data_IF_612874219005
#
_entry.id   IF_612874219005
#
_cell.length_a   1.000
_cell.length_b   1.000
_cell.length_c   1.000
_cell.angle_alpha   90.00
_cell.angle_beta   90.00
_cell.angle_gamma   90.00
#
_symmetry.space_group_name_H-M   'P 1'
#
loop_
_entity.id
_entity.type
_entity.pdbx_description
1 polymer ?
#
# COMPACT_ATOMS: atom_id res chain seq x y z
N UNK A 1 38.17 -6.93 -39.07
CA UNK A 1 36.65 -6.44 -39.57
C UNK A 1 35.76 -7.72 -38.33
N UNK A 2 35.98 -8.87 -37.80
CA UNK A 2 34.99 -9.61 -36.71
C UNK A 2 35.06 -8.69 -35.52
N UNK A 3 35.92 -7.90 -35.08
CA UNK A 3 36.02 -7.14 -33.88
C UNK A 3 34.81 -6.13 -33.40
N UNK A 4 34.83 -5.59 -34.76
CA UNK A 4 33.86 -3.99 -34.87
C UNK A 4 32.14 -4.84 -34.50
N UNK A 5 31.89 -5.76 -35.47
CA UNK A 5 31.02 -6.51 -35.37
C UNK A 5 30.01 -6.79 -33.79
N UNK A 6 31.11 -7.72 -33.08
CA UNK A 6 31.32 -7.95 -31.67
C UNK A 6 30.35 -6.72 -30.88
N UNK A 7 31.01 -5.79 -30.77
CA UNK A 7 30.75 -4.59 -30.26
C UNK A 7 29.96 -3.92 -30.36
N UNK A 8 29.06 -3.56 -31.96
CA UNK A 8 27.74 -3.39 -31.97
C UNK A 8 26.37 -3.79 -31.52
N UNK A 9 26.98 -5.56 -30.97
CA UNK A 9 25.97 -6.26 -30.98
C UNK A 9 25.88 -6.08 -28.74
N UNK A 10 26.43 -5.91 -28.56
CA UNK A 10 27.00 -5.98 -27.38
C UNK A 10 26.24 -4.52 -26.78
N UNK A 11 26.40 -3.65 -27.97
CA UNK A 11 25.90 -2.17 -27.53
C UNK A 11 24.23 -2.44 -27.95
N UNK A 12 23.77 -3.40 -28.43
CA UNK A 12 22.19 -3.24 -28.62
C UNK A 12 21.59 -4.11 -27.62
N UNK A 13 22.45 -5.23 -27.13
CA UNK A 13 21.60 -6.01 -26.10
C UNK A 13 21.97 -4.79 -24.65
N UNK A 14 22.96 -4.13 -24.26
CA UNK A 14 22.75 -3.32 -23.22
C UNK A 14 21.55 -2.06 -23.39
N UNK A 15 20.77 -1.92 -24.55
CA UNK A 15 20.08 -0.74 -24.69
C UNK A 15 18.72 -1.82 -24.44
N UNK A 16 18.69 -2.64 -24.92
CA UNK A 16 16.99 -3.43 -24.71
C UNK A 16 17.16 -4.21 -22.66
N UNK A 17 18.22 -4.04 -22.20
CA UNK A 17 17.91 -4.88 -20.77
C UNK A 17 18.10 -3.57 -19.77
N UNK A 18 18.17 -2.39 -20.58
CA UNK A 18 17.77 -1.12 -19.20
C UNK A 18 16.73 -0.90 -19.14
N UNK A 19 15.47 -1.13 -19.73
CA UNK A 19 14.65 -0.66 -18.99
C UNK A 19 13.99 -1.35 -17.68
N UNK A 20 14.93 -2.72 -17.60
CA UNK A 20 14.12 -3.75 -16.81
C UNK A 20 14.82 -3.55 -15.55
N UNK A 21 15.97 -2.90 -15.11
CA UNK A 21 16.38 -2.47 -13.93
C UNK A 21 16.34 -1.20 -13.26
N UNK A 22 16.11 -0.52 -14.20
CA UNK A 22 16.09 0.83 -13.21
C UNK A 22 14.54 0.73 -12.38
N UNK A 23 13.28 -0.02 -12.98
CA UNK A 23 11.99 -0.09 -12.08
C UNK A 23 12.41 -0.82 -11.17
N UNK A 24 13.47 -1.43 -10.37
CA UNK A 24 13.47 -1.89 -9.26
C UNK A 24 14.17 -1.05 -8.08
N UNK A 25 14.60 0.11 -8.46
CA UNK A 25 15.74 0.75 -7.62
C UNK A 25 14.88 2.01 -6.73
N UNK A 26 13.71 2.11 -7.12
CA UNK A 26 13.03 3.37 -6.32
C UNK A 26 12.42 2.78 -4.88
N UNK A 27 11.60 1.90 -5.16
CA UNK A 27 11.04 0.71 -3.95
C UNK A 27 12.05 0.73 -3.25
N UNK A 28 13.58 0.24 -3.54
CA UNK A 28 14.90 0.48 -2.54
C UNK A 28 15.87 1.07 -1.93
N UNK A 29 15.29 2.19 -2.10
CA UNK A 29 16.02 3.73 -1.80
C UNK A 29 15.16 3.98 -0.91
N UNK A 30 14.30 3.72 -0.61
CA UNK A 30 13.45 3.99 1.00
C UNK A 30 13.91 2.83 2.20
N UNK A 31 13.72 2.08 1.43
CA UNK A 31 14.53 0.76 2.63
C UNK A 31 15.71 1.01 2.87
N UNK A 32 16.58 1.44 1.97
CA UNK A 32 17.85 1.43 2.05
C UNK A 32 18.50 2.98 3.12
N UNK A 33 17.40 3.88 3.18
CA UNK A 33 17.31 4.26 4.48
C UNK A 33 17.11 4.11 5.72
N UNK A 34 15.96 3.10 5.43
CA UNK A 34 15.62 2.46 7.05
C UNK A 34 16.59 1.74 7.66
N UNK A 35 17.39 0.74 6.54
CA UNK A 35 18.55 -0.36 6.90
C UNK A 35 19.82 0.72 7.54
N UNK A 36 20.23 1.34 6.33
CA UNK A 36 21.55 2.32 6.61
C UNK A 36 21.46 3.29 7.84
N UNK A 37 20.06 4.05 8.46
CA UNK A 37 19.50 4.65 9.86
C UNK A 37 20.13 3.33 11.11
N UNK A 38 19.48 2.29 11.02
CA UNK A 38 19.58 1.17 11.93
C UNK A 38 21.15 0.60 11.68
N UNK A 39 21.91 0.80 10.99
CA UNK A 39 23.37 0.59 11.17
C UNK A 39 23.97 1.42 11.41
N UNK A 40 23.68 3.17 10.79
CA UNK A 40 24.34 3.67 11.47
C UNK A 40 24.47 4.18 13.12
N UNK A 41 23.24 3.67 13.89
CA UNK A 41 22.99 3.77 15.00
C UNK A 41 23.31 2.50 16.13
N UNK A 42 23.50 1.24 15.42
CA UNK A 42 24.26 0.47 15.96
C UNK A 42 25.65 0.89 15.81
N UNK A 43 26.29 1.26 14.92
CA UNK A 43 27.70 1.63 15.10
C UNK A 43 28.33 2.30 15.48
N UNK A 44 27.72 3.40 16.03
CA UNK A 44 27.91 4.66 16.30
C UNK A 44 28.19 4.54 17.46
N UNK A 45 28.12 3.69 18.43
CA UNK A 45 27.81 3.81 19.67
C UNK A 45 29.86 2.89 19.55
N UNK A 46 29.93 2.47 18.91
CA UNK A 46 31.47 1.37 18.86
C UNK A 46 32.93 2.37 17.90
N UNK A 47 32.22 3.33 17.72
CA UNK A 47 33.34 4.36 17.57
C UNK A 47 33.96 4.99 18.29
N UNK A 48 32.79 5.23 19.18
CA UNK A 48 33.68 6.48 20.38
C UNK A 48 33.94 5.56 21.92
N UNK A 49 34.46 4.34 21.29
CA UNK A 49 35.36 3.61 22.56
C UNK A 49 36.57 4.05 23.20
N UNK A 50 36.67 5.36 22.65
CA UNK A 50 37.87 6.10 23.70
C UNK A 50 37.54 5.98 25.14
N UNK A 51 38.49 5.89 25.49
CA UNK A 51 38.99 5.39 27.40
C UNK A 51 38.60 6.74 28.39
N UNK A 52 37.83 7.72 27.45
CA UNK A 52 38.02 9.08 28.63
C UNK A 52 37.13 9.70 28.97
N UNK A 53 36.06 9.09 29.15
CA UNK A 53 34.41 9.57 29.20
C UNK A 53 33.57 8.58 30.17
N UNK A 54 34.20 8.36 31.16
CA UNK A 54 33.25 7.38 31.85
C UNK A 54 31.96 8.00 32.42
N UNK A 55 31.67 9.57 32.14
CA UNK A 55 30.48 10.32 32.41
C UNK A 55 29.86 10.23 31.50
N UNK A 56 30.55 10.05 29.61
CA UNK A 56 29.52 9.84 28.79
C UNK A 56 29.35 8.48 28.31
N UNK A 57 29.64 7.34 28.79
CA UNK A 57 29.72 5.84 28.74
C UNK A 57 28.47 6.01 29.49
N UNK A 58 28.03 6.53 30.79
CA UNK A 58 27.17 6.19 31.97
C UNK A 58 25.87 7.11 31.33
N UNK A 59 25.94 8.07 30.73
CA UNK A 59 25.14 8.86 30.27
C UNK A 59 24.71 7.90 28.79
N UNK A 60 25.64 7.42 28.02
CA UNK A 60 24.66 7.38 26.68
C UNK A 60 24.24 5.05 27.21
N UNK A 61 24.60 4.64 28.10
CA UNK A 61 24.25 3.97 28.54
C UNK A 61 22.48 3.88 29.45
N UNK A 62 22.17 4.86 30.10
CA UNK A 62 21.15 5.34 30.48
C UNK A 62 20.23 5.75 29.26
N UNK A 63 20.64 6.57 27.72
CA UNK A 63 19.81 6.93 26.93
C UNK A 63 19.64 5.86 26.29
N UNK A 64 20.59 4.88 25.95
CA UNK A 64 20.23 3.59 25.29
C UNK A 64 19.17 2.89 25.85
N UNK A 65 19.14 2.72 27.16
CA UNK A 65 18.70 1.79 27.62
C UNK A 65 16.98 2.03 27.67
N UNK A 66 16.96 4.07 28.16
CA UNK A 66 15.44 4.71 28.02
C UNK A 66 15.24 4.38 26.71
N UNK A 67 16.06 4.17 25.64
CA UNK A 67 15.65 4.15 24.29
C UNK A 67 15.15 3.53 23.65
N UNK A 68 15.33 2.35 24.45
CA UNK A 68 14.77 0.44 24.02
C UNK A 68 13.41 0.26 24.70
N UNK A 69 13.58 0.57 26.02
CA UNK A 69 11.93 0.71 26.95
C UNK A 69 11.06 1.43 26.02
N UNK A 70 11.76 3.09 25.03
CA UNK A 70 10.60 3.78 24.40
C UNK A 70 9.51 2.51 23.36
N UNK A 71 11.16 1.96 22.83
CA UNK A 71 10.51 1.68 21.52
C UNK A 71 10.33 0.14 21.58
N UNK A 72 10.25 -0.75 22.39
CA UNK A 72 9.85 -1.48 22.61
C UNK A 72 8.19 -1.43 23.35
N UNK A 73 8.01 -0.45 24.33
CA UNK A 73 6.71 -0.16 24.62
C UNK A 73 5.85 0.13 23.35
N UNK A 74 6.43 1.03 23.07
CA UNK A 74 5.46 1.75 21.26
C UNK A 74 5.08 0.35 20.45
N UNK A 75 5.95 -0.25 20.04
CA UNK A 75 5.85 -1.85 19.38
C UNK A 75 5.12 -2.54 19.98
N UNK A 76 4.80 -2.83 21.40
CA UNK A 76 4.19 -3.41 21.87
C UNK A 76 2.41 -3.52 21.91
N UNK A 77 2.16 -1.64 21.83
CA UNK A 77 0.97 -1.07 21.83
C UNK A 77 0.38 -0.95 20.53
N UNK A 78 1.07 -1.16 19.89
CA UNK A 78 0.69 -0.89 17.97
C UNK A 78 0.65 -2.17 17.59
N UNK A 79 0.88 -3.32 17.94
CA UNK A 79 0.84 -4.82 17.53
C UNK A 79 0.08 -5.25 18.21
N UNK A 80 -0.47 -5.20 19.62
CA UNK A 80 -1.63 -5.43 20.40
C UNK A 80 -2.88 -4.85 19.60
N UNK A 81 -2.71 -3.47 18.97
CA UNK A 81 -4.25 -2.67 18.33
C UNK A 81 -4.09 -3.62 16.79
N UNK A 82 -3.38 -4.12 16.56
CA UNK A 82 -3.37 -4.51 15.21
C UNK A 82 -4.42 -6.22 15.30
N UNK A 83 -3.88 -6.96 16.75
CA UNK A 83 -4.27 -7.88 16.93
C UNK A 83 -5.46 -7.62 17.76
N UNK A 84 -5.93 -6.90 18.32
CA UNK A 84 -7.37 -6.27 18.17
C UNK A 84 -8.35 -6.25 17.15
N UNK A 85 -7.70 -5.32 16.16
CA UNK A 85 -8.36 -5.52 14.87
C UNK A 85 -8.43 -6.83 14.20
N UNK A 86 -7.85 -7.93 13.77
CA UNK A 86 -7.67 -9.02 13.39
C UNK A 86 -8.71 -9.74 14.14
N UNK A 87 -8.75 -9.72 14.96
CA UNK A 87 -9.66 -10.90 16.48
C UNK A 87 -11.57 -10.07 16.37
N UNK A 88 -11.48 -9.13 17.11
CA UNK A 88 -12.63 -8.09 16.80
C UNK A 88 -13.00 -7.76 15.81
N UNK A 89 -12.51 -7.60 14.52
CA UNK A 89 -13.01 -6.63 13.86
C UNK A 89 -13.13 -7.76 12.13
N UNK A 90 -12.18 -8.50 11.83
CA UNK A 90 -11.58 -8.99 10.72
C UNK A 90 -11.99 -10.50 10.66
N UNK A 91 -11.72 -11.06 11.93
CA UNK A 91 -12.02 -12.74 12.48
C UNK A 91 -11.43 -13.46 11.33
N UNK A 92 -9.62 -13.05 11.46
CA UNK A 92 -9.30 -13.71 10.60
C UNK A 92 -7.81 -13.75 10.99
N UNK A 93 -7.10 -15.10 10.65
CA UNK A 93 -6.06 -15.45 11.82
C UNK A 93 -4.60 -14.90 10.85
N UNK A 94 -3.73 -14.46 11.54
CA UNK A 94 -2.59 -14.31 10.07
C UNK A 94 -1.43 -14.77 11.44
N UNK A 95 -0.56 -15.95 11.18
CA UNK A 95 0.82 -16.63 11.60
C UNK A 95 1.52 -15.64 11.91
N UNK A 96 2.05 -14.62 10.77
CA UNK A 96 3.14 -13.51 10.91
C UNK A 96 2.76 -12.60 11.70
N UNK A 97 1.52 -12.25 11.83
CA UNK A 97 1.36 -11.12 13.14
C UNK A 97 1.29 -11.64 14.47
N UNK A 98 0.56 -12.86 15.11
CA UNK A 98 0.89 -13.39 16.08
C UNK A 98 2.18 -13.69 16.10
N UNK A 99 2.99 -14.41 15.46
CA UNK A 99 4.39 -14.08 15.51
C UNK A 99 4.95 -12.98 16.19
N UNK A 100 5.48 -11.93 15.15
CA UNK A 100 5.38 -10.46 15.55
C UNK A 100 5.03 -10.15 17.07
N UNK A 101 3.63 -10.63 17.06
CA UNK A 101 3.12 -9.75 18.72
C UNK A 101 4.06 -10.57 19.60
N UNK A 102 4.28 -12.32 19.44
CA UNK A 102 4.74 -12.01 20.43
C UNK A 102 6.10 -12.32 20.90
N UNK A 103 7.20 -11.83 19.59
CA UNK A 103 8.59 -11.32 19.23
C UNK A 103 8.12 -9.64 20.35
N UNK A 104 7.39 -9.14 20.02
CA UNK A 104 7.72 -7.45 20.45
C UNK A 104 7.09 -7.83 22.01
N UNK A 105 6.23 -8.16 22.40
CA UNK A 105 5.59 -8.39 24.05
C UNK A 105 7.41 -9.24 24.48
N UNK A 106 7.83 -9.85 23.77
CA UNK A 106 9.14 -10.80 24.55
C UNK A 106 10.12 -10.11 24.78
N UNK A 107 10.62 -9.02 23.55
CA UNK A 107 11.50 -7.83 23.83
C UNK A 107 11.24 -6.88 24.88
N UNK A 108 9.84 -6.47 24.88
CA UNK A 108 9.05 -5.54 26.09
C UNK A 108 9.41 -6.01 27.45
N UNK A 109 9.59 -7.06 27.19
CA UNK A 109 9.86 -7.91 29.16
C UNK A 109 11.29 -8.15 29.58
N UNK A 110 12.17 -8.06 28.50
CA UNK A 110 13.58 -8.61 28.25
C UNK A 110 13.89 -7.13 28.50
N UNK A 111 13.24 -6.06 27.99
CA UNK A 111 13.43 -4.54 28.25
C UNK A 111 13.08 -4.31 29.74
N UNK A 112 12.17 -5.08 30.51
CA UNK A 112 11.63 -4.54 32.21
C UNK A 112 12.73 -5.70 32.70
N UNK A 113 13.15 -6.81 32.72
CA UNK A 113 13.86 -7.28 33.63
C UNK A 113 15.59 -7.38 33.56
N UNK A 114 16.27 -6.83 32.01
CA UNK A 114 17.51 -7.30 32.19
C UNK A 114 18.05 -6.09 32.17
N UNK A 115 17.74 -4.92 33.24
CA UNK A 115 18.33 -3.65 33.66
C UNK A 115 18.22 -3.34 34.69
N UNK A 116 18.54 -2.56 35.47
CA UNK A 116 18.70 -2.35 37.08
C UNK A 116 18.54 -0.33 36.56
N UNK A 117 17.15 -0.98 36.63
CA UNK A 117 16.61 0.94 36.81
C UNK A 117 16.74 1.56 38.28
N UNK A 118 17.01 2.88 38.46
CA UNK A 118 17.22 3.66 39.49
C UNK A 118 16.19 3.87 39.69
N UNK A 119 14.85 4.09 39.19
CA UNK A 119 13.42 4.43 39.64
C UNK A 119 12.46 3.67 39.16
N UNK A 120 11.58 2.83 39.79
CA UNK A 120 10.47 1.84 39.06
C UNK A 120 9.23 3.13 38.57
N UNK A 121 9.12 3.86 39.32
CA UNK A 121 8.09 5.07 39.04
C UNK A 121 8.15 6.07 37.39
N UNK A 122 9.65 6.16 37.45
CA UNK A 122 9.40 6.73 35.61
C UNK A 122 9.59 6.15 35.18
N UNK A 123 9.63 4.86 34.67
CA UNK A 123 9.09 4.04 33.58
C UNK A 123 7.97 3.81 33.73
N UNK A 124 6.85 4.11 34.57
CA UNK A 124 5.65 3.28 34.20
C UNK A 124 5.31 4.86 33.38
N UNK A 125 5.59 5.75 34.42
CA UNK A 125 5.02 7.36 33.31
C UNK A 125 5.54 7.30 31.96
N UNK A 126 6.79 7.10 32.02
CA UNK A 126 7.12 7.10 29.86
C UNK A 126 6.40 5.78 29.18
N UNK A 127 6.04 4.88 29.83
CA UNK A 127 5.87 3.52 29.54
C UNK A 127 4.09 4.33 29.13
N UNK A 128 3.47 5.05 30.17
CA UNK A 128 2.37 4.76 30.01
C UNK A 128 2.18 6.37 28.68
N UNK A 129 3.17 7.52 28.62
CA UNK A 129 3.16 8.24 27.97
C UNK A 129 3.17 7.77 26.01
N UNK A 130 4.23 7.07 26.26
CA UNK A 130 4.38 6.49 24.67
C UNK A 130 3.25 5.76 24.62
N UNK A 131 2.89 4.63 24.99
CA UNK A 131 1.82 4.09 24.87
C UNK A 131 0.76 5.10 24.00
N UNK A 132 0.13 6.27 25.47
CA UNK A 132 -0.85 6.77 24.74
C UNK A 132 -0.49 7.69 23.22
N UNK A 133 0.24 8.08 23.40
CA UNK A 133 0.90 8.86 22.21
C UNK A 133 0.65 7.52 20.68
N UNK A 134 1.22 6.53 21.22
CA UNK A 134 1.01 5.41 19.73
C UNK A 134 0.36 5.27 19.28
N UNK A 135 -1.13 5.05 20.54
CA UNK A 135 -2.31 4.89 20.63
C UNK A 135 -2.87 5.59 19.63
N UNK A 136 -3.44 7.15 20.22
CA UNK A 136 -3.95 8.18 19.27
C UNK A 136 -3.22 8.43 18.43
N UNK A 137 -2.01 8.18 18.20
CA UNK A 137 -1.30 8.20 16.57
C UNK A 137 -1.79 7.51 15.46
N UNK A 138 -1.90 5.99 16.27
CA UNK A 138 -2.74 5.28 14.90
C UNK A 138 -4.31 5.37 15.34
N UNK A 139 -4.58 5.85 15.77
CA UNK A 139 -6.06 5.95 15.95
C UNK A 139 -6.18 7.56 15.40
N UNK A 140 -5.13 8.06 15.10
CA UNK A 140 -5.74 9.17 14.24
C UNK A 140 -5.32 8.88 12.94
N UNK A 141 -4.20 8.23 12.13
CA UNK A 141 -4.02 7.67 11.24
C UNK A 141 -5.23 6.45 10.53
N UNK A 142 -5.89 6.21 11.14
CA UNK A 142 -6.74 5.17 10.88
C UNK A 142 -8.11 5.32 11.17
N UNK A 143 -8.85 6.62 11.70
CA UNK A 143 -9.91 6.91 12.07
C UNK A 143 -10.32 7.64 10.39
N UNK A 144 -10.02 8.02 9.74
CA UNK A 144 -10.48 8.42 8.40
C UNK A 144 -10.31 7.09 7.57
N UNK A 145 -10.34 6.00 8.01
CA UNK A 145 -10.29 4.38 7.01
C UNK A 145 -11.22 3.73 7.99
N UNK A 146 -11.75 3.99 8.86
CA UNK A 146 -12.93 3.34 9.69
C UNK A 146 -13.82 4.61 10.16
N UNK A 147 -13.75 5.44 9.17
CA UNK A 147 -15.18 6.31 9.58
C UNK A 147 -16.40 6.01 8.70
N UNK A 148 -17.30 5.34 9.10
CA UNK A 148 -18.62 5.24 8.30
C UNK A 148 -19.26 6.22 7.80
N UNK A 149 -18.70 7.34 7.92
CA UNK A 149 -19.21 8.69 7.38
C UNK A 149 -18.43 8.79 5.92
N UNK A 150 -17.59 7.88 5.69
CA UNK A 150 -17.01 7.69 4.33
C UNK A 150 -17.68 6.90 3.46
N UNK A 151 -18.40 5.74 4.32
CA UNK A 151 -19.36 4.97 3.76
C UNK A 151 -21.05 5.51 3.43
N UNK A 152 -21.02 6.29 3.94
CA UNK A 152 -22.83 7.53 3.09
C UNK A 152 -22.58 8.12 1.90
N UNK A 153 -21.76 7.85 1.20
CA UNK A 153 -22.50 7.98 -0.38
C UNK A 153 -22.77 6.43 -1.08
N UNK A 154 -24.30 6.06 -0.79
CA UNK A 154 -24.62 5.37 -1.61
C UNK A 154 -24.51 5.41 -3.21
N UNK A 155 -23.04 5.84 -3.59
CA UNK A 155 -22.47 5.98 -5.30
C UNK A 155 -21.04 5.71 -5.40
N UNK A 156 -20.37 5.10 -3.64
CA UNK A 156 -18.74 5.27 -3.67
C UNK A 156 -18.49 6.65 -3.88
N UNK A 157 -16.66 6.55 -4.23
CA UNK A 157 -16.14 7.65 -4.57
C UNK A 157 -15.95 8.65 -5.34
N UNK A 158 -16.50 9.80 -5.33
CA UNK A 158 -16.62 10.34 -6.55
C UNK A 158 -15.76 10.49 -7.73
N UNK A 159 -16.03 10.37 -8.55
CA UNK A 159 -15.51 11.03 -9.98
C UNK A 159 -15.21 12.27 -10.38
N UNK A 160 -13.73 12.81 -10.50
CA UNK A 160 -13.55 13.92 -10.39
C UNK A 160 -12.91 14.89 -11.84
N UNK A 161 -12.44 13.67 -12.79
CA UNK A 161 -12.07 13.96 -14.01
C UNK A 161 -12.81 14.24 -14.82
N UNK A 162 -12.95 15.36 -15.88
CA UNK A 162 -13.90 14.96 -16.88
C UNK A 162 -13.17 14.55 -17.81
N UNK A 163 -14.43 14.42 -18.70
CA UNK A 163 -14.36 13.04 -20.25
C UNK A 163 -14.19 14.26 -20.89
N UNK A 164 -12.66 13.32 -21.84
CA UNK A 164 -13.10 14.26 -23.11
C UNK A 164 -13.63 13.38 -24.74
N UNK A 165 -13.06 13.70 -25.80
CA UNK A 165 -14.24 13.32 -26.79
C UNK A 165 -13.60 11.62 -26.85
N UNK A 166 -12.23 11.20 -26.91
CA UNK A 166 -11.71 9.86 -26.69
C UNK A 166 -12.02 9.10 -25.78
N UNK A 167 -12.11 9.70 -24.39
CA UNK A 167 -12.53 8.93 -23.36
C UNK A 167 -14.27 8.26 -23.74
N UNK A 168 -14.92 9.51 -24.44
CA UNK A 168 -16.68 9.18 -24.05
C UNK A 168 -16.91 8.01 -25.45
N UNK A 169 -15.91 7.85 -26.62
CA UNK A 169 -16.31 7.74 -28.02
C UNK A 169 -15.64 5.93 -27.45
N UNK A 170 -14.50 5.96 -26.44
CA UNK A 170 -14.08 4.25 -26.27
C UNK A 170 -14.99 4.16 -25.40
N UNK A 171 -15.71 4.52 -24.09
CA UNK A 171 -16.46 3.67 -23.21
C UNK A 171 -17.63 3.39 -24.35
N UNK A 172 -18.00 4.24 -25.26
CA UNK A 172 -19.46 3.62 -26.23
C UNK A 172 -19.14 2.45 -27.04
N UNK A 173 -17.84 2.87 -27.44
CA UNK A 173 -17.35 1.29 -28.53
C UNK A 173 -17.38 -0.15 -27.74
N UNK A 174 -16.92 0.44 -26.38
CA UNK A 174 -17.23 -0.75 -25.00
C UNK A 174 -18.14 -1.20 -25.00
N UNK A 175 -19.47 -0.38 -24.79
CA UNK A 175 -20.81 -0.39 -24.51
C UNK A 175 -21.35 -1.18 -25.78
N UNK A 176 -21.02 -1.17 -27.22
CA UNK A 176 -21.32 -1.80 -27.90
C UNK A 176 -20.99 -3.14 -28.47
N UNK A 177 -19.53 -3.40 -28.12
CA UNK A 177 -18.99 -4.75 -27.76
C UNK A 177 -19.37 -5.98 -26.75
N UNK A 178 -20.42 -5.25 -26.01
CA UNK A 178 -20.52 -5.99 -25.08
C UNK A 178 -19.76 -6.06 -23.87
N UNK A 179 -18.39 -5.53 -23.79
CA UNK A 179 -17.68 -5.22 -22.85
C UNK A 179 -18.24 -5.02 -21.28
N UNK A 180 -18.07 -5.27 -20.34
CA UNK A 180 -18.74 -5.34 -18.79
C UNK A 180 -16.94 -4.95 -17.88
N UNK A 181 -17.65 -4.28 -17.04
CA UNK A 181 -16.76 -4.13 -16.18
C UNK A 181 -17.37 -4.59 -14.64
N UNK A 182 -16.45 -5.66 -14.07
CA UNK A 182 -17.07 -5.64 -12.62
C UNK A 182 -16.06 -4.97 -11.38
N UNK A 183 -16.82 -4.51 -10.60
CA UNK A 183 -16.26 -3.70 -9.34
C UNK A 183 -17.49 -3.78 -8.25
N UNK A 184 -16.45 -3.14 -7.33
CA UNK A 184 -16.95 -2.87 -6.62
C UNK A 184 -17.05 -1.07 -5.98
N UNK A 185 -18.32 -0.62 -5.65
CA UNK A 185 -18.64 1.18 -4.95
C UNK A 185 -17.17 1.80 -4.17
N UNK A 186 -16.71 0.67 -3.33
CA UNK A 186 -15.62 0.61 -2.18
C UNK A 186 -14.05 0.46 -2.85
N UNK A 187 -14.34 0.22 -4.25
CA UNK A 187 -13.13 -0.56 -4.81
C UNK A 187 -12.22 0.66 -5.04
N UNK A 188 -11.11 0.74 -4.88
CA UNK A 188 -9.93 2.05 -4.62
C UNK A 188 -9.48 1.86 -6.28
N UNK A 189 -9.44 0.80 -6.89
CA UNK A 189 -8.86 0.91 -8.02
C UNK A 189 -9.84 0.48 -9.19
N UNK A 190 -11.26 0.25 -8.69
CA UNK A 190 -12.41 0.71 -9.65
C UNK A 190 -12.72 2.51 -9.40
N UNK A 191 -12.56 3.19 -8.13
CA UNK A 191 -12.72 4.18 -8.28
C UNK A 191 -11.10 5.02 -9.50
N UNK A 192 -9.94 4.36 -9.73
CA UNK A 192 -8.76 4.67 -10.80
C UNK A 192 -9.24 4.75 -11.81
N UNK A 193 -10.18 3.28 -12.53
CA UNK A 193 -10.13 2.82 -13.29
C UNK A 193 -11.45 3.90 -13.66
N UNK A 194 -12.57 4.33 -13.28
CA UNK A 194 -13.84 5.46 -13.80
C UNK A 194 -13.02 6.72 -13.60
N UNK A 195 -12.05 7.04 -12.91
CA UNK A 195 -11.15 8.36 -13.45
C UNK A 195 -10.39 8.48 -14.66
N UNK A 196 -10.08 7.37 -15.15
CA UNK A 196 -9.45 7.67 -16.48
C UNK A 196 -10.72 7.63 -17.73
N UNK A 197 -11.72 7.13 -17.34
CA UNK A 197 -12.57 7.63 -18.28
C UNK A 197 -13.38 9.12 -17.70
N UNK A 198 -13.58 9.44 -16.65
CA UNK A 198 -14.31 10.42 -16.19
C UNK A 198 -15.86 10.77 -15.99
N UNK A 199 -16.41 11.49 -15.71
CA UNK A 199 -17.77 11.67 -15.34
C UNK A 199 -18.90 10.77 -16.67
N UNK A 200 -19.11 11.78 -17.90
CA UNK A 200 -19.93 11.20 -18.97
C UNK A 200 -18.98 9.82 -19.00
N UNK A 201 -18.12 9.52 -19.57
CA UNK A 201 -17.77 8.06 -20.06
C UNK A 201 -18.52 7.42 -19.35
N UNK A 202 -18.03 7.33 -17.76
CA UNK A 202 -18.06 6.18 -16.82
C UNK A 202 -20.11 6.02 -17.45
N UNK A 203 -20.68 6.52 -17.30
CA UNK A 203 -22.05 6.74 -17.46
C UNK A 203 -22.71 5.78 -18.64
N UNK A 204 -21.59 5.66 -19.55
CA UNK A 204 -21.34 4.46 -20.94
C UNK A 204 -21.44 3.33 -20.83
N UNK A 205 -20.15 2.87 -19.42
CA UNK A 205 -19.69 1.57 -19.10
C UNK A 205 -21.18 0.89 -18.66
N UNK A 206 -20.93 -0.80 -19.33
CA UNK A 206 -21.66 -1.65 -18.54
C UNK A 206 -21.21 -2.09 -17.30
N UNK A 207 -21.58 -1.33 -16.14
CA UNK A 207 -20.60 -1.17 -14.86
C UNK A 207 -21.86 -2.59 -14.15
N UNK A 208 -20.70 -3.85 -13.51
CA UNK A 208 -21.81 -4.35 -12.59
C UNK A 208 -20.88 -4.38 -11.32
N UNK A 209 -21.71 -3.95 -10.32
CA UNK A 209 -21.63 -3.76 -8.93
C UNK A 209 -22.12 -4.80 -8.27
N UNK A 210 -20.56 -5.16 -7.35
CA UNK A 210 -20.91 -6.57 -7.24
C UNK A 210 -21.00 -6.89 -5.54
N UNK A 211 -20.76 -5.84 -5.10
CA UNK A 211 -21.23 -5.57 -3.59
C UNK A 211 -22.82 -5.52 -3.27
N UNK A 212 -23.35 -6.31 -2.08
CA UNK A 212 -24.44 -5.95 -1.89
C UNK A 212 -25.84 -4.50 -1.70
N UNK A 213 -24.09 -3.60 -0.55
CA UNK A 213 -24.88 -2.85 -0.14
C UNK A 213 -24.23 -1.66 -1.20
N UNK A 214 -24.22 -1.86 -2.65
CA UNK A 214 -23.97 -0.91 -3.61
C UNK A 214 -24.84 -0.14 -4.34
N UNK A 215 -25.02 0.16 -5.53
CA UNK A 215 -26.42 0.51 -6.49
C UNK A 215 -26.79 -0.35 -7.32
N UNK A 216 -28.18 -0.63 -7.27
CA UNK A 216 -28.03 -1.87 -8.32
C UNK A 216 -27.10 -3.11 -8.13
N UNK A 217 -27.29 -3.48 -6.90
CA UNK A 217 -26.26 -4.51 -7.03
C UNK A 217 -26.72 -5.88 -7.58
N UNK A 218 -25.18 -6.69 -8.29
CA UNK A 218 -25.82 -7.96 -8.76
C UNK A 218 -25.12 -8.92 -8.96
N UNK A 219 -24.24 -8.88 -7.39
CA UNK A 219 -23.32 -9.95 -6.96
C UNK A 219 -23.41 -11.33 -7.42
N UNK A 220 -24.51 -12.39 -8.20
CA UNK A 220 -25.17 -13.22 -8.44
C UNK A 220 -24.29 -13.23 -10.26
N UNK A 221 -24.16 -12.18 -10.75
CA UNK A 221 -23.48 -12.27 -11.83
C UNK A 221 -22.09 -12.51 -11.57
N UNK A 222 -21.60 -11.67 -10.43
CA UNK A 222 -19.85 -12.14 -10.25
C UNK A 222 -19.81 -13.16 -9.74
N UNK A 223 -20.54 -13.80 -8.90
CA UNK A 223 -20.31 -14.81 -8.69
C UNK A 223 -20.55 -16.28 -9.79
N UNK A 224 -21.10 -16.08 -10.80
CA UNK A 224 -21.81 -16.76 -11.80
C UNK A 224 -20.16 -16.25 -12.59
N UNK A 225 -19.74 -15.10 -13.30
CA UNK A 225 -18.84 -15.06 -13.61
C UNK A 225 -17.03 -15.17 -13.32
N UNK A 226 -17.59 -16.13 -11.50
CA UNK A 226 -16.21 -16.16 -10.65
C UNK A 226 -15.20 -15.14 -10.66
N UNK A 227 -15.42 -13.59 -10.72
CA UNK A 227 -14.74 -12.89 -10.40
C UNK A 227 -14.11 -13.30 -9.52
N UNK A 228 -12.36 -12.91 -9.18
CA UNK A 228 -11.80 -13.20 -8.43
C UNK A 228 -11.15 -11.80 -7.34
N UNK A 229 -11.15 -10.76 -8.44
CA UNK A 229 -10.22 -9.25 -7.67
C UNK A 229 -11.02 -8.43 -8.42
N UNK A 230 -11.44 -7.40 -8.14
CA UNK A 230 -11.39 -5.81 -8.50
C UNK A 230 -10.72 -4.72 -8.98
N UNK A 231 -10.80 -4.00 -10.15
CA UNK A 231 -11.60 -4.46 -11.33
C UNK A 231 -11.86 -5.29 -12.35
N UNK A 232 -12.04 -6.04 -12.74
CA UNK A 232 -12.42 -7.02 -13.49
C UNK A 232 -13.14 -6.97 -15.16
N UNK A 233 -12.56 -6.83 -16.04
CA UNK A 233 -13.03 -6.27 -17.01
C UNK A 233 -13.30 -7.60 -17.93
N UNK A 234 -14.29 -7.86 -18.64
CA UNK A 234 -15.12 -9.10 -19.69
C UNK A 234 -14.94 -8.45 -20.77
N UNK A 235 -13.81 -8.92 -21.92
CA UNK A 235 -14.19 -8.13 -22.87
C UNK A 235 -14.00 -9.05 -24.42
N UNK A 236 -15.22 -10.08 -25.26
CA UNK A 236 -14.86 -10.86 -26.09
C UNK A 236 -15.18 -12.22 -25.70
N UNK A 237 -15.62 -12.16 -23.91
CA UNK A 237 -15.32 -13.42 -23.40
C UNK A 237 -14.08 -13.45 -22.55
N UNK A 238 -13.17 -12.75 -22.56
CA UNK A 238 -11.87 -12.81 -21.91
C UNK A 238 -12.03 -11.69 -20.70
N UNK A 239 -11.62 -12.33 -18.95
CA UNK A 239 -11.25 -12.12 -18.14
C UNK A 239 -9.92 -11.24 -18.22
N UNK A 240 -9.86 -9.32 -18.07
CA UNK A 240 -8.51 -8.86 -17.81
C UNK A 240 -8.71 -7.98 -15.84
N UNK A 241 -8.27 -8.89 -15.07
CA UNK A 241 -7.68 -8.37 -14.00
C UNK A 241 -7.34 -6.93 -13.33
N UNK A 242 -7.64 -6.18 -12.74
CA UNK A 242 -6.84 -4.69 -12.49
C UNK A 242 -7.41 -3.62 -13.01
N UNK A 243 -6.69 -2.45 -13.06
CA UNK A 243 -7.24 -1.71 -13.60
C UNK A 243 -6.39 -1.11 -14.97
N UNK A 244 -6.89 -1.47 -16.00
CA UNK A 244 -6.26 -1.38 -17.63
C UNK A 244 -5.89 0.27 -17.90
N UNK A 245 -5.16 0.69 -18.37
CA UNK A 245 -5.35 1.77 -19.22
C UNK A 245 -6.37 2.52 -20.46
N UNK A 246 -6.71 3.06 -20.60
CA UNK A 246 -7.49 3.24 -22.01
C UNK A 246 -6.62 2.81 -23.19
N UNK A 247 -5.14 2.94 -23.30
CA UNK A 247 -5.22 2.34 -24.59
C UNK A 247 -4.88 0.91 -24.50
N UNK A 248 -4.69 0.01 -23.37
CA UNK A 248 -5.17 -1.23 -23.11
C UNK A 248 -6.61 -1.42 -23.68
N UNK A 249 -7.34 -0.86 -22.93
CA UNK A 249 -8.95 -1.27 -23.28
C UNK A 249 -9.34 -1.13 -24.75
N UNK A 250 -8.57 0.06 -25.48
CA UNK A 250 -8.84 -0.04 -26.93
C UNK A 250 -8.07 -0.77 -27.64
N UNK A 251 -7.21 -1.36 -27.30
CA UNK A 251 -6.69 -2.72 -27.82
C UNK A 251 -7.03 -3.90 -27.91
N UNK A 252 -7.86 -4.19 -26.54
CA UNK A 252 -7.76 -5.68 -26.43
C UNK A 252 -9.75 -5.70 -26.77
N UNK A 253 -10.55 -4.25 -26.80
CA UNK A 253 -12.01 -4.30 -27.98
C UNK A 253 -11.98 -4.08 -29.27
N UNK A 254 -10.32 -3.62 -29.85
CA UNK A 254 -10.40 -3.90 -31.44
C UNK A 254 -10.78 -2.38 -31.82
N UNK A 255 -10.92 -1.05 -30.79
CA UNK A 255 -11.13 -0.07 -30.79
C UNK A 255 -10.45 0.67 -31.91
N UNK A 256 -10.66 1.45 -33.00
CA UNK A 256 -10.23 1.96 -34.25
C UNK A 256 -10.78 3.83 -34.19
N UNK A 257 -10.95 4.40 -33.27
CA UNK A 257 -11.33 5.50 -32.92
C UNK A 257 -9.97 6.65 -32.45
N UNK A 258 -10.50 7.86 -32.52
CA UNK A 258 -9.46 8.30 -31.48
C UNK A 258 -9.31 8.22 -30.03
N UNK A 259 -7.76 8.26 -29.86
CA UNK A 259 -6.95 8.04 -28.87
C UNK A 259 -6.11 8.68 -28.15
N UNK A 260 -6.50 9.63 -28.69
CA UNK A 260 -5.78 11.24 -27.71
C UNK A 260 -6.17 11.52 -26.12
N UNK A 261 -6.19 10.21 -25.85
CA UNK A 261 -6.70 9.80 -24.09
C UNK A 261 -6.18 11.13 -23.48
N UNK A 262 -6.54 12.40 -22.29
CA UNK A 262 -6.47 13.46 -21.41
C UNK A 262 -6.06 12.82 -20.43
N UNK A 263 -6.74 11.67 -19.66
CA UNK A 263 -6.79 11.36 -18.47
C UNK A 263 -5.66 10.14 -18.03
N UNK A 264 -4.49 9.86 -17.55
CA UNK A 264 -3.45 9.29 -17.53
C UNK A 264 -3.42 8.59 -15.71
N UNK A 265 -3.34 7.42 -15.35
CA UNK A 265 -3.14 7.29 -14.09
C UNK A 265 -1.56 7.74 -14.07
N UNK A 266 -1.34 8.46 -13.10
CA UNK A 266 -0.18 9.00 -12.49
C UNK A 266 0.36 7.86 -11.81
N UNK A 267 1.89 7.05 -12.15
CA UNK A 267 1.68 6.09 -11.26
C UNK A 267 1.94 6.61 -9.46
N UNK A 268 1.34 6.95 -8.73
CA UNK A 268 1.76 6.82 -7.13
C UNK A 268 2.82 5.57 -6.72
#
# INVERSE_FOLDING_TARGET
>A
MKLKETASQIQHTWTLVKPSILKHDRTTQAQKFDYFSMIVFAVAPLFFNTLEQKKLHSNLNKWTRLFLFMGSTAMMVFSGYLMYLLFAVIKAACLYCIVSALLSTSLFILSIIGHDWEEVGQLWFIGIIVGIIVLVGTLGMYAPINNPRAEKTPGGYDITTVSGTAEIALAQHLKQVGAKMYGAFWCPHCHDQKQLFGKEAVAQINYIECDPRGKDPKPELCQAAKIQGFPSWEIKGKFYQGTQSLEQLANLSAYQGQRNFQNNLSPK
#
